data_IF_769324870105
#
_entry.id   IF_769324870105
#
_cell.length_a   1.000
_cell.length_b   1.000
_cell.length_c   1.000
_cell.angle_alpha   90.00
_cell.angle_beta   90.00
_cell.angle_gamma   90.00
#
_symmetry.space_group_name_H-M   'P 1'
#
loop_
_entity.id
_entity.type
_entity.pdbx_description
1 polymer ?
#
# COMPACT_ATOMS: atom_id res chain seq x y z
N UNK A 1 26.24 2.21 16.05
CA UNK A 1 26.98 1.00 15.09
C UNK A 1 25.79 0.37 14.41
N UNK A 2 24.72 0.66 13.50
CA UNK A 2 23.45 0.40 12.66
C UNK A 2 23.93 -0.89 12.21
N UNK A 3 23.43 -2.36 12.58
CA UNK A 3 24.13 -3.24 11.65
C UNK A 3 23.00 -3.34 10.64
N UNK A 4 23.13 -3.20 9.36
CA UNK A 4 21.98 -2.92 8.09
C UNK A 4 21.17 -4.14 8.52
N UNK A 5 19.94 -3.92 8.33
CA UNK A 5 18.49 -5.02 9.04
C UNK A 5 18.44 -5.21 7.14
N UNK A 6 19.65 -6.53 6.97
CA UNK A 6 19.06 -6.59 5.46
C UNK A 6 17.76 -7.54 5.54
N UNK A 7 16.76 -6.88 4.17
CA UNK A 7 15.61 -8.27 4.22
C UNK A 7 15.65 -9.56 4.09
N UNK A 8 15.61 -10.11 4.51
CA UNK A 8 15.04 -11.98 4.57
C UNK A 8 14.00 -11.98 3.79
N UNK A 9 13.86 -13.27 2.72
CA UNK A 9 12.63 -13.45 2.80
C UNK A 9 11.75 -14.35 3.23
N UNK A 10 12.40 -15.13 4.19
CA UNK A 10 12.16 -15.75 5.38
C UNK A 10 11.63 -14.85 6.11
N UNK A 11 11.75 -14.06 6.76
CA UNK A 11 11.15 -13.44 7.44
C UNK A 11 9.92 -12.55 6.87
N UNK A 12 10.31 -11.88 5.79
CA UNK A 12 8.92 -11.78 4.77
C UNK A 12 7.46 -12.08 4.61
N UNK A 13 8.18 -13.79 4.39
CA UNK A 13 7.41 -14.32 4.48
C UNK A 13 6.07 -14.97 5.95
N UNK A 14 7.28 -14.87 7.31
CA UNK A 14 6.96 -15.18 8.60
C UNK A 14 5.84 -13.70 8.61
N UNK A 15 6.02 -12.54 8.33
CA UNK A 15 5.07 -11.48 8.54
C UNK A 15 3.92 -11.60 7.97
N UNK A 16 3.78 -11.92 6.66
CA UNK A 16 2.76 -12.32 5.98
C UNK A 16 1.75 -13.19 6.52
N UNK A 17 2.26 -14.33 6.66
CA UNK A 17 2.06 -15.12 8.04
C UNK A 17 1.24 -15.43 8.76
N UNK A 18 1.96 -14.43 9.79
CA UNK A 18 1.67 -13.90 10.88
C UNK A 18 0.51 -12.30 10.53
N UNK A 19 0.81 -12.12 9.57
CA UNK A 19 -0.74 -11.17 8.87
C UNK A 19 -2.24 -12.06 8.86
N UNK A 20 -1.47 -13.00 8.14
CA UNK A 20 -2.90 -13.69 7.72
C UNK A 20 -4.04 -14.27 9.27
N UNK A 21 -3.04 -15.16 10.23
CA UNK A 21 -3.57 -15.98 10.87
C UNK A 21 -4.29 -14.94 12.16
N UNK A 22 -3.66 -13.50 11.60
CA UNK A 22 -4.30 -12.75 13.05
C UNK A 22 -5.80 -11.47 12.56
N UNK A 23 -6.56 -11.28 13.00
CA UNK A 23 -7.95 -10.87 12.66
C UNK A 23 -7.53 -9.31 12.60
N UNK A 24 -6.52 -8.82 13.70
CA UNK A 24 -6.16 -7.16 14.10
C UNK A 24 -4.98 -7.13 12.88
N UNK A 25 -4.70 -5.71 13.02
CA UNK A 25 -3.34 -5.09 12.17
C UNK A 25 -2.70 -5.48 12.93
N UNK A 26 -1.23 -6.24 12.74
CA UNK A 26 -0.11 -6.64 13.61
C UNK A 26 1.04 -5.44 13.64
N UNK A 27 1.86 -5.35 14.33
CA UNK A 27 2.98 -4.52 14.44
C UNK A 27 3.66 -4.97 13.56
N UNK A 28 4.41 -4.21 12.91
CA UNK A 28 5.47 -4.60 12.08
C UNK A 28 6.59 -3.43 11.84
N UNK A 29 7.87 -3.38 11.23
CA UNK A 29 8.89 -2.73 10.38
C UNK A 29 8.51 -1.72 10.12
N UNK A 30 8.61 -0.12 10.74
CA UNK A 30 8.01 0.59 10.03
C UNK A 30 8.94 1.06 8.37
N UNK A 31 10.13 0.38 8.59
CA UNK A 31 11.15 0.92 7.49
C UNK A 31 10.31 -0.35 6.68
N UNK A 32 9.50 -1.61 6.82
CA UNK A 32 9.56 -2.25 5.71
C UNK A 32 9.57 -2.41 4.72
N UNK A 33 8.86 -1.65 3.79
CA UNK A 33 8.76 -0.99 2.34
C UNK A 33 9.92 -0.72 1.54
N UNK A 34 11.04 0.19 2.35
CA UNK A 34 12.20 0.63 2.54
C UNK A 34 13.21 -0.57 2.05
N UNK A 35 12.92 -1.51 3.01
CA UNK A 35 13.83 -3.04 3.09
C UNK A 35 13.65 -3.77 2.09
N UNK A 36 12.10 -3.55 1.56
CA UNK A 36 12.18 -4.56 0.30
C UNK A 36 12.24 -4.35 -1.13
N UNK A 37 11.81 -2.77 -1.11
CA UNK A 37 12.58 -2.38 -1.97
C UNK A 37 14.11 -1.81 -2.40
N UNK A 38 14.94 -1.73 -1.05
CA UNK A 38 16.69 -1.76 -1.18
C UNK A 38 16.73 -3.84 -1.76
N UNK A 39 16.05 -4.45 -0.87
CA UNK A 39 16.48 -5.97 -1.09
C UNK A 39 15.86 -6.14 -3.09
N UNK A 40 14.88 -5.93 -3.49
CA UNK A 40 14.04 -6.13 -4.55
C UNK A 40 15.59 -5.12 -5.86
N UNK A 41 16.27 -3.75 -5.32
CA UNK A 41 16.76 -3.00 -6.20
C UNK A 41 18.28 -3.55 -5.98
N UNK A 42 18.60 -4.57 -5.32
CA UNK A 42 20.18 -5.50 -4.96
C UNK A 42 19.65 -6.68 -5.96
N UNK A 43 19.12 -7.41 -6.29
CA UNK A 43 18.63 -8.02 -6.87
C UNK A 43 18.73 -7.54 -8.39
N UNK A 44 18.20 -6.58 -8.93
CA UNK A 44 18.18 -5.75 -9.94
C UNK A 44 19.23 -5.35 -10.65
N UNK A 45 20.31 -5.13 -9.87
CA UNK A 45 21.44 -3.75 -10.02
C UNK A 45 21.97 -5.08 -10.28
N UNK A 46 22.78 -6.46 -9.83
CA UNK A 46 23.81 -7.35 -10.21
C UNK A 46 23.23 -8.02 -11.61
N UNK A 47 24.04 -8.26 -11.99
CA UNK A 47 24.62 -9.05 -13.28
C UNK A 47 24.60 -10.40 -13.35
N UNK A 48 23.31 -11.52 -13.93
CA UNK A 48 22.73 -12.81 -13.03
C UNK A 48 23.27 -13.30 -14.29
N UNK A 49 24.36 -14.68 -14.57
CA UNK A 49 24.33 -15.56 -16.22
C UNK A 49 23.43 -16.69 -15.98
N UNK A 50 22.46 -16.86 -16.82
CA UNK A 50 22.18 -18.40 -17.15
C UNK A 50 20.86 -18.57 -16.20
N UNK A 51 21.56 -19.69 -15.16
CA UNK A 51 20.65 -20.25 -13.80
C UNK A 51 20.64 -19.43 -12.80
N UNK A 52 21.21 -18.29 -12.61
CA UNK A 52 21.10 -17.48 -11.51
C UNK A 52 20.52 -16.38 -11.76
N UNK A 53 20.21 -16.11 -13.03
CA UNK A 53 19.14 -14.94 -13.72
C UNK A 53 17.81 -15.12 -13.18
N UNK A 54 17.31 -16.59 -13.69
CA UNK A 54 16.49 -17.44 -13.18
C UNK A 54 16.22 -17.58 -12.02
N UNK A 55 16.53 -18.13 -10.90
CA UNK A 55 17.04 -18.30 -9.63
C UNK A 55 16.54 -16.58 -9.05
N UNK A 56 17.12 -15.68 -9.41
CA UNK A 56 16.72 -13.99 -9.23
C UNK A 56 15.39 -13.67 -9.45
N UNK A 57 15.61 -13.80 -10.54
CA UNK A 57 13.84 -13.78 -11.18
C UNK A 57 13.03 -14.23 -10.53
N UNK A 58 12.93 -15.63 -10.03
CA UNK A 58 11.94 -16.15 -8.81
C UNK A 58 12.01 -15.48 -7.66
N UNK A 59 12.95 -15.03 -6.88
CA UNK A 59 13.19 -14.33 -6.04
C UNK A 59 12.16 -13.07 -5.58
N UNK A 60 12.27 -12.47 -7.12
CA UNK A 60 12.07 -11.08 -7.21
C UNK A 60 9.93 -11.09 -7.30
N UNK A 61 10.00 -12.92 -7.96
CA UNK A 61 8.78 -12.62 -8.30
C UNK A 61 7.32 -13.22 -6.95
N UNK A 62 8.61 -14.02 -6.07
CA UNK A 62 7.60 -14.54 -4.64
C UNK A 62 8.02 -12.96 -3.75
N UNK A 63 8.94 -12.50 -3.59
CA UNK A 63 9.03 -11.22 -2.83
C UNK A 63 7.63 -10.23 -3.49
N UNK A 64 7.81 -10.04 -4.63
CA UNK A 64 6.40 -9.10 -4.98
C UNK A 64 5.02 -9.71 -4.50
N UNK A 65 5.16 -11.18 -4.86
CA UNK A 65 3.83 -11.51 -4.59
C UNK A 65 3.34 -11.35 -2.75
N UNK A 66 4.90 -11.48 -2.04
CA UNK A 66 4.65 -11.52 -0.46
C UNK A 66 4.05 -9.73 -0.09
N UNK A 67 4.86 -9.00 -0.52
CA UNK A 67 4.96 -7.78 -0.14
C UNK A 67 3.07 -7.17 -1.04
N UNK A 68 2.59 -7.56 -1.85
CA UNK A 68 1.28 -6.89 -2.19
C UNK A 68 0.29 -8.08 -1.85
N UNK A 69 0.56 -9.11 -1.16
CA UNK A 69 -0.59 -9.92 -0.28
C UNK A 69 -0.59 -9.27 1.22
N UNK A 70 0.70 -8.92 1.44
CA UNK A 70 0.55 -8.25 2.95
C UNK A 70 -0.04 -7.06 2.50
N UNK A 71 0.44 -5.87 1.70
CA UNK A 71 -0.43 -4.67 1.83
C UNK A 71 -1.96 -4.61 1.51
N UNK A 72 -2.49 -5.67 0.39
CA UNK A 72 -4.11 -6.18 0.37
C UNK A 72 -4.41 -6.81 1.56
N UNK A 73 -4.00 -7.61 2.64
CA UNK A 73 -4.49 -7.94 3.73
C UNK A 73 -4.99 -6.72 4.87
N UNK A 74 -4.09 -5.92 4.59
CA UNK A 74 -3.33 -5.04 6.01
C UNK A 74 -4.65 -4.02 5.67
N UNK A 75 -4.76 -3.54 4.00
CA UNK A 75 -5.71 -2.49 3.73
C UNK A 75 -7.36 -2.47 4.01
N UNK A 76 -7.68 -3.91 3.88
CA UNK A 76 -8.63 -5.24 3.68
C UNK A 76 -9.54 -5.50 4.66
N UNK A 77 -8.39 -5.27 5.62
CA UNK A 77 -8.59 -5.39 7.53
C UNK A 77 -8.91 -3.89 8.15
N UNK A 78 -8.83 -3.29 7.81
CA UNK A 78 -9.33 -1.70 8.14
C UNK A 78 -9.94 -1.21 7.24
N UNK A 79 -10.20 -1.88 5.76
CA UNK A 79 -11.62 -1.36 5.47
C UNK A 79 -13.16 -2.38 6.02
N UNK A 80 -12.96 -3.15 6.42
CA UNK A 80 -13.89 -4.64 7.65
C UNK A 80 -13.67 -3.98 8.64
N UNK A 81 -13.15 -3.02 9.46
CA UNK A 81 -13.30 -2.32 11.08
C UNK A 81 -14.65 -1.48 10.62
N UNK A 82 -15.25 -1.54 11.56
CA UNK A 82 -16.50 -0.55 12.42
C UNK A 82 -16.38 0.39 12.70
N UNK A 83 -14.97 0.65 13.01
CA UNK A 83 -13.98 1.68 13.26
C UNK A 83 -13.01 1.70 13.36
N UNK A 84 -12.35 2.44 12.26
CA UNK A 84 -10.65 2.82 11.50
C UNK A 84 -10.07 2.67 13.04
N UNK A 85 -9.56 1.88 13.01
CA UNK A 85 -8.57 1.85 13.89
C UNK A 85 -6.56 1.91 13.21
N UNK A 86 -6.21 3.03 13.10
CA UNK A 86 -5.15 3.16 12.44
C UNK A 86 -3.54 2.56 12.85
N UNK A 87 -4.07 2.09 14.26
CA UNK A 87 -2.74 1.55 15.23
C UNK A 87 -2.48 0.23 14.20
N UNK A 88 -1.08 0.62 14.70
CA UNK A 88 -0.43 0.06 13.12
C UNK A 88 0.22 -0.24 12.22
N UNK A 89 -0.81 0.74 11.76
CA UNK A 89 -0.35 1.21 10.09
C UNK A 89 0.64 2.18 9.86
N UNK A 90 1.47 1.31 8.75
CA UNK A 90 2.14 2.28 8.29
C UNK A 90 2.33 3.23 7.26
N UNK A 91 2.95 4.42 7.19
CA UNK A 91 2.60 5.99 6.72
C UNK A 91 2.66 5.74 5.06
N UNK A 92 2.88 4.61 4.61
CA UNK A 92 2.40 4.50 3.12
C UNK A 92 1.04 3.55 3.26
N UNK A 93 0.58 3.07 4.10
CA UNK A 93 -0.63 2.26 4.06
C UNK A 93 -1.67 3.38 4.39
N UNK A 94 -1.38 4.29 5.11
CA UNK A 94 -2.16 5.42 5.43
C UNK A 94 -2.05 6.73 4.48
N UNK A 95 -0.83 6.53 3.70
CA UNK A 95 -1.29 7.53 2.42
C UNK A 95 -1.97 6.48 1.36
N UNK A 96 -2.53 5.70 1.27
CA UNK A 96 -3.48 5.01 0.35
C UNK A 96 -4.83 5.34 0.69
N UNK A 97 -5.24 5.01 1.82
CA UNK A 97 -6.34 5.25 2.81
C UNK A 97 -6.84 7.18 2.64
N UNK A 98 -5.86 7.90 3.08
CA UNK A 98 -6.03 9.34 2.82
C UNK A 98 -7.11 9.47 1.14
N UNK A 99 -6.57 8.34 0.17
CA UNK A 99 -6.27 9.17 -0.78
C UNK A 99 -7.89 8.59 -1.56
N UNK A 100 -8.39 7.43 -0.74
CA UNK A 100 -9.50 6.87 -0.80
C UNK A 100 -10.24 7.21 -0.01
N UNK A 101 -10.57 7.90 1.08
CA UNK A 101 -11.11 9.40 1.65
C UNK A 101 -11.20 10.16 0.87
N UNK A 102 -10.70 10.60 0.91
CA UNK A 102 -10.65 12.28 -0.28
C UNK A 102 -11.62 11.59 -1.37
N UNK A 103 -11.44 10.71 -2.22
CA UNK A 103 -12.43 10.17 -3.38
C UNK A 103 -13.74 10.15 -3.26
N UNK A 104 -13.58 9.52 -1.50
CA UNK A 104 -15.17 9.60 -1.22
C UNK A 104 -15.62 10.84 -1.17
N UNK A 105 -15.07 11.71 -0.28
CA UNK A 105 -15.38 12.74 0.19
C UNK A 105 -16.15 13.66 -1.21
N UNK A 106 -14.67 13.71 -2.27
CA UNK A 106 -15.32 14.60 -3.47
C UNK A 106 -16.82 13.40 -4.34
N UNK A 107 -16.86 12.52 -3.77
CA UNK A 107 -17.74 11.75 -4.74
C UNK A 107 -19.00 12.12 -4.27
N UNK A 108 -19.24 11.48 -3.04
CA UNK A 108 -20.04 12.53 -1.67
C UNK A 108 -20.51 14.03 -2.29
N UNK A 109 -19.96 14.75 -2.04
CA UNK A 109 -19.91 16.32 -2.55
C UNK A 109 -20.77 16.55 -3.65
N UNK A 110 -20.23 15.84 -4.91
CA UNK A 110 -21.32 15.72 -6.32
C UNK A 110 -22.69 15.23 -5.92
N UNK A 111 -22.58 13.76 -5.40
CA UNK A 111 -24.03 13.73 -5.06
C UNK A 111 -24.93 14.39 -4.19
N UNK A 112 -24.37 14.98 -3.34
CA UNK A 112 -24.95 15.81 -2.54
C UNK A 112 -25.46 17.05 -3.45
N UNK A 113 -24.41 17.67 -3.99
CA UNK A 113 -24.78 18.86 -4.57
C UNK A 113 -26.05 18.68 -5.96
N UNK A 114 -25.99 17.48 -6.46
CA UNK A 114 -27.17 16.70 -7.57
C UNK A 114 -28.12 16.47 -6.19
N UNK A 115 -28.07 16.17 -5.86
CA UNK A 115 -29.77 15.26 -5.26
C UNK A 115 -30.39 16.44 -4.75
N UNK A 116 -29.58 17.68 -4.05
CA UNK A 116 -30.14 18.72 -3.57
C UNK A 116 -30.24 20.20 -4.68
N UNK A 117 -30.30 19.79 -5.69
CA UNK A 117 -30.40 21.06 -6.46
C UNK A 117 -28.97 22.16 -6.75
N UNK A 118 -27.81 21.39 -6.08
CA UNK A 118 -27.27 22.73 -5.97
C UNK A 118 -26.20 23.36 -7.23
N UNK A 119 -26.52 23.34 -8.38
CA UNK A 119 -26.04 23.65 -9.69
C UNK A 119 -24.84 24.32 -10.04
N UNK A 120 -24.69 25.97 -8.79
CA UNK A 120 -23.59 26.57 -8.64
C UNK A 120 -22.48 25.62 -8.25
N UNK A 121 -22.66 25.08 -7.68
CA UNK A 121 -21.62 24.08 -6.64
C UNK A 121 -20.94 23.39 -7.66
N UNK A 122 -21.66 22.59 -8.72
CA UNK A 122 -21.24 21.68 -9.60
C UNK A 122 -20.45 22.10 -10.74
N UNK A 123 -20.98 23.59 -10.88
CA UNK A 123 -20.31 24.76 -12.51
C UNK A 123 -18.98 25.05 -11.78
N UNK A 124 -19.04 25.53 -10.10
CA UNK A 124 -17.32 25.72 -9.68
C UNK A 124 -16.40 24.31 -9.75
N UNK A 125 -17.21 23.36 -9.50
CA UNK A 125 -16.34 21.76 -9.72
C UNK A 125 -15.75 21.81 -10.75
N UNK A 126 -16.64 21.84 -11.82
CA UNK A 126 -16.36 21.72 -12.87
C UNK A 126 -15.05 22.81 -13.67
N UNK A 127 -15.47 23.84 -13.80
CA UNK A 127 -14.49 25.36 -13.84
C UNK A 127 -13.19 24.72 -13.05
N UNK A 128 -13.52 24.61 -12.13
CA UNK A 128 -12.10 23.91 -11.25
C UNK A 128 -11.09 23.21 -11.68
N UNK A 129 -11.87 21.93 -12.36
CA UNK A 129 -10.86 20.76 -12.99
C UNK A 129 -10.58 21.11 -14.52
N UNK A 130 -11.62 21.62 -15.29
CA UNK A 130 -10.92 22.36 -16.61
C UNK A 130 -9.50 22.92 -16.51
N UNK A 131 -9.34 23.97 -15.68
CA UNK A 131 -8.29 24.71 -15.38
C UNK A 131 -7.12 24.03 -14.99
N UNK A 132 -7.06 22.99 -14.27
CA UNK A 132 -5.87 21.83 -13.86
C UNK A 132 -5.42 20.95 -15.12
N UNK A 133 -6.52 20.90 -16.80
CA UNK A 133 -5.90 19.59 -17.31
C UNK A 133 -5.16 20.77 -18.50
#
# INVERSE_FOLDING_TARGET
>A
MSGSKEMDINSLYLIVLRETENESIQEIDTSLYTLVSDFIGKLKREEYDNIEAKIKDELVNITTNLITLLLNIRLSKVKNLERLDFANLLDEEKFVLDGEEEFRERTEMILSATLNGRTRVLETISQKNKTKS
#
